data_IF_993515689690
#
_entry.id   IF_993515689690
#
_cell.length_a   1.000
_cell.length_b   1.000
_cell.length_c   1.000
_cell.angle_alpha   90.00
_cell.angle_beta   90.00
_cell.angle_gamma   90.00
#
_symmetry.space_group_name_H-M   'P 1'
#
loop_
_entity.id
_entity.type
_entity.pdbx_description
1 polymer ?
#
# COMPACT_ATOMS: atom_id res chain seq x y z
N UNK A 1 6.93 40.39 29.25
CA UNK A 1 5.61 39.45 28.04
C UNK A 1 4.77 39.62 27.07
N UNK A 2 5.70 40.97 26.09
CA UNK A 2 5.24 40.94 24.86
C UNK A 2 6.06 41.02 23.51
N UNK A 3 6.41 39.83 23.62
CA UNK A 3 7.51 39.14 21.96
C UNK A 3 6.73 38.48 21.36
N UNK A 4 5.74 37.78 21.89
CA UNK A 4 5.07 36.01 21.20
C UNK A 4 4.24 36.18 20.49
N UNK A 5 3.55 37.39 20.54
CA UNK A 5 2.12 37.49 19.90
C UNK A 5 2.87 38.28 18.23
N UNK A 6 3.70 38.73 18.03
CA UNK A 6 3.90 38.93 16.46
C UNK A 6 4.18 38.22 15.80
N UNK A 7 4.78 36.77 15.72
CA UNK A 7 5.06 35.67 14.94
C UNK A 7 3.95 35.19 14.30
N UNK A 8 2.70 34.83 15.10
CA UNK A 8 1.66 34.25 14.13
C UNK A 8 1.32 35.11 13.07
N UNK A 9 0.99 36.60 13.47
CA UNK A 9 0.09 37.04 12.45
C UNK A 9 0.92 37.49 10.75
N UNK A 10 2.10 37.34 10.77
CA UNK A 10 3.28 37.42 9.46
C UNK A 10 2.82 36.31 8.91
N UNK A 11 2.41 34.47 9.20
CA UNK A 11 2.41 34.07 8.33
C UNK A 11 1.18 34.10 7.57
N UNK A 12 -0.04 34.64 7.80
CA UNK A 12 -1.57 34.91 7.37
C UNK A 12 -0.79 35.56 6.27
N UNK A 13 -0.36 36.62 5.80
CA UNK A 13 -0.13 37.76 5.08
C UNK A 13 0.41 37.19 3.71
N UNK A 14 1.53 36.37 4.18
CA UNK A 14 2.25 35.79 3.37
C UNK A 14 1.97 34.94 2.31
N UNK A 15 1.02 34.44 1.96
CA UNK A 15 -0.10 33.29 1.28
C UNK A 15 1.00 31.67 1.41
N UNK A 16 2.02 31.98 2.81
CA UNK A 16 2.76 30.65 3.10
C UNK A 16 1.79 29.83 3.21
N UNK A 17 1.88 28.63 2.91
CA UNK A 17 0.95 27.30 2.98
C UNK A 17 -0.07 27.66 4.27
N UNK A 18 -1.40 27.95 3.68
CA UNK A 18 -2.57 27.80 4.12
C UNK A 18 -2.40 26.26 4.45
N UNK A 19 -2.83 25.41 5.73
CA UNK A 19 -3.01 24.58 6.00
C UNK A 19 -4.85 24.03 5.37
N UNK A 20 -4.24 22.93 4.76
CA UNK A 20 -5.34 22.74 4.04
C UNK A 20 -6.18 22.35 5.30
N UNK A 21 -7.37 22.49 5.81
CA UNK A 21 -8.13 22.26 7.29
C UNK A 21 -8.90 21.27 6.13
N UNK A 22 -8.45 19.69 6.38
CA UNK A 22 -8.83 18.84 5.76
C UNK A 22 -10.56 18.50 5.81
N UNK A 23 -11.34 18.42 4.66
CA UNK A 23 -12.88 18.79 5.57
C UNK A 23 -13.40 17.66 5.53
N UNK A 24 -14.41 17.20 6.78
CA UNK A 24 -15.09 15.92 6.96
C UNK A 24 -15.26 15.01 6.04
N UNK A 25 -14.59 13.91 6.44
CA UNK A 25 -15.43 12.93 5.68
C UNK A 25 -16.52 12.94 4.82
N UNK A 26 -16.72 12.41 3.60
CA UNK A 26 -17.62 12.29 3.30
C UNK A 26 -17.83 10.59 2.75
N UNK A 27 -18.96 9.85 2.83
CA UNK A 27 -19.08 8.37 2.57
C UNK A 27 -19.18 8.07 1.08
N UNK A 28 -17.86 7.29 0.87
CA UNK A 28 -17.48 6.79 -0.56
C UNK A 28 -18.75 6.46 -0.89
N UNK A 29 -19.48 6.34 -2.32
CA UNK A 29 -20.19 5.89 -2.95
C UNK A 29 -20.07 4.09 -3.46
N UNK A 30 -20.89 3.51 -3.58
CA UNK A 30 -20.59 2.32 -4.83
C UNK A 30 -19.80 2.32 -5.95
N UNK A 31 -18.58 2.09 -6.26
CA UNK A 31 -17.41 2.10 -6.96
C UNK A 31 -16.01 1.65 -6.94
N UNK A 32 -15.45 1.68 -7.95
CA UNK A 32 -13.91 1.28 -8.30
C UNK A 32 -13.10 2.11 -7.78
N UNK A 33 -12.43 2.24 -6.86
CA UNK A 33 -11.49 3.05 -6.03
C UNK A 33 -9.46 2.59 -6.02
N UNK A 34 -8.91 3.53 -5.81
CA UNK A 34 -7.22 2.92 -5.68
C UNK A 34 -7.14 4.14 -4.50
N UNK A 35 -6.44 3.00 -3.34
CA UNK A 35 -6.01 3.45 -1.99
C UNK A 35 -4.04 3.38 -2.11
N UNK A 36 -3.11 4.58 -2.65
CA UNK A 36 -2.15 4.63 -2.52
C UNK A 36 -1.44 4.67 -1.30
N UNK A 37 -0.35 4.03 -0.60
CA UNK A 37 0.54 4.19 0.33
C UNK A 37 1.73 5.30 -0.37
N UNK A 38 1.54 6.77 -0.01
CA UNK A 38 1.91 7.94 0.11
C UNK A 38 3.14 8.20 1.38
N UNK A 39 3.90 7.23 2.40
CA UNK A 39 4.52 7.54 3.15
C UNK A 39 3.97 6.19 4.10
N UNK A 40 4.67 6.89 5.79
CA UNK A 40 4.83 5.48 6.75
C UNK A 40 6.21 5.15 7.39
N UNK A 41 5.55 4.09 8.43
CA UNK A 41 7.13 3.53 8.58
C UNK A 41 6.61 1.78 9.00
N UNK A 42 7.65 1.24 8.75
CA UNK A 42 8.04 -0.38 9.17
C UNK A 42 8.84 -0.92 10.07
N UNK A 43 8.85 -1.48 11.24
CA UNK A 43 9.94 -2.07 11.66
C UNK A 43 9.45 -3.58 12.55
N UNK A 44 10.35 -4.46 12.77
CA UNK A 44 10.64 -5.60 13.61
C UNK A 44 10.24 -4.75 15.09
N UNK A 45 9.35 -4.16 15.48
CA UNK A 45 8.99 -3.47 17.06
C UNK A 45 7.67 -2.05 16.74
N UNK A 46 8.36 -1.47 17.31
CA UNK A 46 7.28 0.27 17.04
C UNK A 46 7.94 1.10 16.10
N UNK A 47 7.82 1.11 14.77
CA UNK A 47 8.29 2.12 13.87
C UNK A 47 7.98 3.26 14.93
N UNK A 48 6.98 4.25 15.01
CA UNK A 48 6.66 4.93 15.03
C UNK A 48 7.49 5.72 16.85
N UNK A 49 7.66 4.78 17.52
CA UNK A 49 8.67 5.47 18.95
C UNK A 49 10.22 5.38 18.49
N UNK A 50 11.10 4.15 17.66
CA UNK A 50 11.89 3.99 17.24
C UNK A 50 12.44 5.03 16.09
N UNK A 51 11.63 5.38 15.62
CA UNK A 51 11.99 6.50 14.31
C UNK A 51 12.51 6.14 13.16
N UNK A 52 12.05 4.62 13.31
CA UNK A 52 12.61 3.24 11.95
C UNK A 52 11.83 3.54 11.12
N UNK A 53 12.13 3.66 9.92
CA UNK A 53 12.05 3.44 8.14
C UNK A 53 11.00 4.07 7.80
N UNK A 54 11.67 5.09 7.48
CA UNK A 54 10.98 6.00 6.45
C UNK A 54 10.41 4.94 5.12
N UNK A 55 8.88 4.67 5.29
CA UNK A 55 8.75 3.60 4.09
C UNK A 55 9.03 4.54 2.68
N UNK A 56 9.76 4.23 1.76
CA UNK A 56 10.74 4.90 0.59
C UNK A 56 10.31 4.12 -0.65
N UNK A 57 9.82 5.04 -1.69
CA UNK A 57 9.62 3.99 -2.19
C UNK A 57 11.51 3.66 -3.16
N UNK A 58 11.22 2.08 -3.47
CA UNK A 58 12.37 1.87 -3.96
C UNK A 58 12.99 2.92 -5.02
N UNK A 59 14.36 3.38 -5.19
CA UNK A 59 14.78 4.25 -5.84
C UNK A 59 14.95 3.29 -7.54
N UNK A 60 14.88 4.28 -8.75
CA UNK A 60 15.20 3.56 -9.76
C UNK A 60 16.52 3.10 -10.05
N UNK A 61 16.30 1.54 -10.82
CA UNK A 61 17.99 1.09 -10.24
C UNK A 61 18.02 -0.13 -8.93
N UNK A 62 17.34 0.36 -7.60
CA UNK A 62 17.21 -0.53 -7.22
C UNK A 62 16.25 -1.97 -7.40
N UNK A 63 16.41 -3.23 -7.63
CA UNK A 63 15.57 -4.20 -7.91
C UNK A 63 14.19 -4.29 -7.31
N UNK A 64 13.35 -3.94 -8.32
CA UNK A 64 12.06 -3.94 -8.71
C UNK A 64 12.24 -5.63 -8.61
N UNK A 65 11.95 -6.58 -7.23
CA UNK A 65 11.63 -7.83 -7.39
C UNK A 65 10.63 -8.34 -7.93
N UNK A 66 10.47 -8.29 -9.54
CA UNK A 66 9.50 -9.23 -10.12
C UNK A 66 9.88 -10.73 -9.88
N UNK A 67 8.88 -11.54 -9.03
CA UNK A 67 9.65 -12.83 -8.99
C UNK A 67 9.48 -13.47 -9.85
N UNK A 68 10.99 -13.38 -10.74
CA UNK A 68 10.41 -13.92 -11.78
C UNK A 68 11.73 -14.94 -12.10
N UNK A 69 11.35 -16.09 -11.85
CA UNK A 69 12.26 -17.11 -11.59
C UNK A 69 12.33 -17.74 -10.59
N UNK A 70 12.24 -19.43 -10.03
CA UNK A 70 12.95 -20.26 -9.37
C UNK A 70 12.23 -20.44 -8.09
N UNK A 71 10.44 -20.32 -7.92
CA UNK A 71 9.58 -20.71 -7.23
C UNK A 71 8.70 -22.16 -7.00
N UNK A 72 9.01 -23.27 -6.15
CA UNK A 72 8.07 -23.91 -6.28
C UNK A 72 6.34 -24.27 -6.07
N UNK A 73 5.85 -22.72 -6.25
CA UNK A 73 4.88 -22.58 -6.52
C UNK A 73 4.76 -21.89 -8.04
N UNK A 74 4.02 -23.05 -8.52
CA UNK A 74 3.20 -22.65 -10.17
C UNK A 74 2.65 -21.48 -10.29
N UNK A 75 2.95 -20.27 -10.47
CA UNK A 75 2.42 -19.10 -10.51
C UNK A 75 2.03 -19.20 -11.92
N UNK A 76 0.83 -19.09 -12.71
CA UNK A 76 0.24 -18.49 -13.75
C UNK A 76 1.26 -17.21 -14.44
N UNK A 77 1.84 -17.81 -15.68
CA UNK A 77 2.83 -17.03 -16.69
C UNK A 77 1.89 -15.58 -16.45
N UNK A 78 2.26 -14.47 -16.10
CA UNK A 78 1.92 -13.07 -15.84
C UNK A 78 1.61 -12.48 -14.87
N UNK A 79 1.12 -13.63 -13.53
CA UNK A 79 0.33 -13.05 -12.48
C UNK A 79 1.40 -11.86 -11.98
N UNK A 80 1.08 -10.42 -12.05
CA UNK A 80 2.04 -9.61 -11.58
C UNK A 80 1.87 -8.99 -10.25
N UNK A 81 0.76 -10.09 -9.78
CA UNK A 81 0.27 -9.07 -8.16
C UNK A 81 1.34 -9.62 -7.09
N UNK A 82 1.50 -8.16 -6.55
CA UNK A 82 2.75 -8.24 -5.59
C UNK A 82 4.74 -7.99 -6.30
N UNK A 83 4.87 -6.59 -6.46
CA UNK A 83 6.12 -6.24 -6.08
C UNK A 83 5.89 -4.39 -7.15
N UNK A 84 6.76 -3.73 -6.09
CA UNK A 84 6.04 -2.50 -6.93
C UNK A 84 6.97 -2.41 -7.83
N UNK A 85 6.66 -0.93 -8.83
CA UNK A 85 7.49 -0.81 -9.60
C UNK A 85 8.77 0.49 -9.34
N UNK A 86 10.16 0.04 -9.34
CA UNK A 86 11.14 0.81 -8.42
C UNK A 86 11.35 1.80 -9.56
N UNK A 87 11.18 3.23 -8.39
CA UNK A 87 10.85 4.53 -8.84
C UNK A 87 10.00 5.14 -9.50
N UNK A 88 8.44 4.84 -8.96
CA UNK A 88 7.61 5.65 -9.77
C UNK A 88 7.28 6.82 -8.51
N UNK A 89 7.73 6.99 -7.29
CA UNK A 89 7.03 7.78 -6.70
C UNK A 89 6.35 6.66 -5.73
N UNK A 90 5.49 5.55 -6.15
CA UNK A 90 4.95 5.02 -5.34
C UNK A 90 4.84 3.91 -4.27
N UNK A 91 4.58 3.87 -3.19
CA UNK A 91 5.55 2.73 -2.36
C UNK A 91 4.07 1.77 -2.22
N UNK A 92 3.03 1.96 -2.73
CA UNK A 92 2.09 0.95 -2.58
C UNK A 92 0.87 1.37 -3.47
N UNK A 93 -0.14 0.21 -4.49
CA UNK A 93 -1.06 0.98 -4.67
C UNK A 93 -1.99 -0.58 -4.68
N UNK A 94 -3.53 -0.23 -3.97
CA UNK A 94 -4.34 -1.28 -4.07
C UNK A 94 -5.62 -0.36 -4.54
N UNK A 95 -5.80 -1.33 -5.60
CA UNK A 95 -7.06 -1.31 -6.20
C UNK A 95 -8.56 -1.80 -5.81
N UNK A 96 -9.51 -1.46 -5.29
CA UNK A 96 -10.21 -2.53 -5.07
C UNK A 96 -12.08 -1.99 -5.35
N UNK A 97 -13.11 -2.83 -5.32
CA UNK A 97 -14.91 -1.94 -5.33
C UNK A 97 -14.90 -1.99 -3.70
N UNK A 98 -16.07 -1.15 -3.68
CA UNK A 98 -17.09 -0.96 -2.83
C UNK A 98 -18.54 -0.99 -3.32
N UNK A 99 -18.98 -1.64 -2.37
CA UNK A 99 -20.33 -1.94 -2.48
C UNK A 99 -21.71 -0.91 -1.45
N UNK A 100 -22.20 -0.78 -1.58
CA UNK A 100 -23.35 -0.10 -0.90
C UNK A 100 -23.43 -0.17 0.58
N UNK A 101 -22.91 -1.33 1.13
CA UNK A 101 -22.67 -1.20 2.68
C UNK A 101 -20.70 -0.93 3.30
N UNK A 102 -20.38 -0.81 2.30
CA UNK A 102 -18.69 -0.38 2.38
C UNK A 102 -17.67 -0.96 2.29
N UNK A 103 -18.70 -2.72 1.94
CA UNK A 103 -17.48 -3.83 1.87
C UNK A 103 -16.54 -3.22 0.82
N UNK A 104 -15.65 -3.60 1.32
CA UNK A 104 -13.96 -3.87 0.36
C UNK A 104 -13.63 -5.17 -0.50
N UNK A 105 -13.71 -5.05 -1.49
CA UNK A 105 -13.04 -6.20 -2.24
C UNK A 105 -11.62 -5.40 -2.88
N UNK A 106 -10.46 -6.37 -3.04
CA UNK A 106 -9.74 -5.92 -3.77
C UNK A 106 -9.06 -6.67 -4.76
N UNK A 107 -8.86 -5.62 -5.66
CA UNK A 107 -8.74 -6.00 -7.47
C UNK A 107 -7.51 -6.22 -7.78
N UNK A 108 -6.34 -5.91 -7.04
CA UNK A 108 -5.08 -5.42 -7.25
C UNK A 108 -4.50 -4.88 -6.05
N UNK A 109 -3.59 -5.55 -5.89
CA UNK A 109 -2.64 -5.25 -5.08
C UNK A 109 -0.97 -5.29 -5.68
N UNK A 110 -0.48 -3.99 -4.99
CA UNK A 110 1.20 -3.98 -5.29
C UNK A 110 1.40 -3.00 -4.00
N UNK A 111 2.94 -3.96 -3.27
CA UNK A 111 3.44 -2.73 -3.04
C UNK A 111 4.88 -2.64 -2.79
N UNK A 112 5.76 -1.60 -2.30
CA UNK A 112 7.27 -1.62 -2.62
C UNK A 112 7.85 -3.17 -1.48
N UNK A 113 9.34 -2.96 -1.36
CA UNK A 113 10.28 -3.73 -0.63
C UNK A 113 10.65 -2.72 0.48
N UNK A 114 10.22 -3.67 1.50
CA UNK A 114 10.89 -3.01 2.82
C UNK A 114 12.34 -2.66 2.43
N UNK A 115 13.36 -1.56 2.26
CA UNK A 115 14.74 -1.62 2.31
C UNK A 115 15.12 -1.27 3.69
N UNK A 116 16.16 -1.53 3.92
CA UNK A 116 17.18 -1.48 5.25
C UNK A 116 16.15 -1.82 6.57
N UNK A 117 15.61 -2.70 6.83
CA UNK A 117 15.08 -3.38 7.87
C UNK A 117 16.22 -3.85 8.72
N UNK A 118 16.14 -3.36 9.99
CA UNK A 118 16.66 -4.07 10.79
C UNK A 118 16.28 -5.48 11.11
N UNK A 119 17.10 -6.49 11.41
CA UNK A 119 16.82 -8.20 11.62
C UNK A 119 16.56 -8.74 10.34
N UNK A 120 17.43 -9.61 9.97
CA UNK A 120 18.86 -10.51 9.65
C UNK A 120 19.12 -10.29 8.45
N UNK A 121 18.20 -10.02 7.26
CA UNK A 121 18.02 -9.86 6.17
C UNK A 121 17.90 -8.40 4.82
N UNK A 122 17.99 -7.30 5.97
CA UNK A 122 18.23 -5.97 5.19
C UNK A 122 17.18 -5.46 4.68
N UNK A 123 16.75 -6.69 3.86
CA UNK A 123 15.49 -6.31 2.64
C UNK A 123 14.03 -7.43 2.75
N UNK A 124 13.02 -6.63 2.34
CA UNK A 124 12.25 -7.66 2.39
C UNK A 124 10.72 -7.36 1.07
N UNK A 125 10.84 -8.35 0.55
CA UNK A 125 9.67 -8.07 -0.53
C UNK A 125 8.16 -8.25 0.16
N UNK A 126 7.16 -7.68 -0.59
CA UNK A 126 6.09 -7.36 -0.50
C UNK A 126 5.18 -8.62 -1.48
N UNK A 127 4.84 -9.56 -1.74
CA UNK A 127 3.63 -10.02 -2.72
C UNK A 127 2.22 -10.03 -2.30
N UNK A 128 2.09 -10.84 -2.78
CA UNK A 128 0.46 -11.65 -2.81
C UNK A 128 0.07 -12.22 -3.97
N UNK A 129 0.21 -13.86 -3.20
CA UNK A 129 -0.05 -14.55 -4.47
C UNK A 129 -1.74 -14.24 -5.14
N UNK A 130 -2.95 -14.24 -4.36
CA UNK A 130 -4.02 -14.07 -5.02
C UNK A 130 -4.55 -12.66 -3.85
N UNK A 131 -5.37 -11.91 -4.54
CA UNK A 131 -6.23 -10.84 -3.78
C UNK A 131 -7.24 -11.56 -3.88
N UNK A 132 -7.82 -12.77 -3.73
CA UNK A 132 -9.29 -13.23 -3.80
C UNK A 132 -9.74 -13.19 -2.09
N UNK A 133 -9.22 -13.19 -1.38
CA UNK A 133 -9.29 -13.27 0.00
C UNK A 133 -8.71 -11.75 0.68
N UNK A 134 -8.55 -10.68 0.16
CA UNK A 134 -8.39 -9.80 0.66
C UNK A 134 -9.73 -8.95 0.57
N UNK A 135 -9.94 -8.15 1.57
CA UNK A 135 -11.01 -7.54 2.24
C UNK A 135 -11.38 -6.57 3.03
N UNK A 136 -12.64 -5.84 3.16
CA UNK A 136 -12.57 -5.20 4.30
C UNK A 136 -13.92 -4.48 4.26
N UNK A 137 -13.73 -3.22 5.09
CA UNK A 137 -14.62 -2.13 4.63
C UNK A 137 -14.19 -0.88 5.00
N UNK A 138 -15.19 0.34 4.84
CA UNK A 138 -15.18 1.52 4.77
C UNK A 138 -16.49 1.83 5.38
N UNK A 139 -16.11 2.22 6.77
CA UNK A 139 -17.71 2.84 7.40
C UNK A 139 -18.00 4.19 7.09
N UNK A 140 -19.46 4.73 7.20
CA UNK A 140 -19.83 6.63 7.18
C UNK A 140 -19.06 7.27 8.17
N UNK A 141 -18.14 6.88 8.70
CA UNK A 141 -17.08 8.12 9.43
C UNK A 141 -15.48 7.46 9.06
N UNK A 142 -15.54 7.09 7.97
CA UNK A 142 -14.61 6.94 6.99
C UNK A 142 -13.17 5.91 7.96
N UNK A 143 -13.63 5.51 8.47
CA UNK A 143 -12.64 4.17 9.36
C UNK A 143 -12.86 2.80 8.40
N UNK A 144 -11.00 2.60 8.51
CA UNK A 144 -10.91 1.30 7.43
C UNK A 144 -11.33 -0.05 8.34
N UNK A 145 -11.08 -0.78 8.03
CA UNK A 145 -10.46 -2.69 8.47
C UNK A 145 -10.21 -2.95 7.29
N UNK A 146 -9.34 -3.63 7.12
CA UNK A 146 -8.69 -3.93 5.66
C UNK A 146 -7.90 -5.02 5.93
N UNK A 147 -8.31 -6.33 5.81
CA UNK A 147 -7.67 -7.53 5.58
C UNK A 147 -6.55 -8.30 4.81
N UNK A 148 -5.56 -8.34 4.66
CA UNK A 148 -4.77 -8.79 4.02
C UNK A 148 -4.24 -10.13 3.77
N UNK A 149 -5.25 -10.60 3.41
CA UNK A 149 -5.19 -12.46 3.67
C UNK A 149 -4.80 -12.50 2.42
N UNK A 150 -3.71 -13.79 1.98
CA UNK A 150 -3.09 -13.67 1.16
C UNK A 150 -1.59 -12.78 0.85
N UNK A 151 -1.60 -11.87 1.07
CA UNK A 151 -0.35 -11.29 1.19
C UNK A 151 1.20 -12.20 1.95
N UNK A 152 1.99 -12.22 0.94
CA UNK A 152 3.14 -12.91 1.08
C UNK A 152 4.74 -11.74 1.38
N UNK A 153 5.79 -12.60 1.60
CA UNK A 153 6.34 -11.50 2.28
C UNK A 153 7.45 -12.86 1.25
N UNK A 154 9.04 -11.94 0.74
CA UNK A 154 10.16 -12.76 0.85
C UNK A 154 11.28 -11.98 1.38
N UNK A 155 12.30 -12.68 1.87
CA UNK A 155 13.45 -11.98 2.42
C UNK A 155 15.07 -12.72 1.82
N UNK A 156 15.76 -12.08 1.55
CA UNK A 156 17.54 -12.80 1.00
C UNK A 156 17.52 -12.77 -0.18
N UNK A 157 18.45 -11.73 -0.58
CA UNK A 157 18.18 -11.72 -2.39
C UNK A 157 19.00 -12.89 -2.89
N UNK A 158 19.31 -13.99 -2.20
CA UNK A 158 19.78 -15.16 -3.05
C UNK A 158 18.74 -16.25 -3.53
N UNK A 159 18.75 -16.35 -4.87
CA UNK A 159 18.55 -17.49 -5.35
C UNK A 159 17.81 -18.45 -5.73
N UNK A 160 16.55 -18.43 -4.17
CA UNK A 160 15.36 -19.05 -4.26
C UNK A 160 14.76 -18.48 -3.36
N UNK A 161 13.96 -17.70 -3.54
CA UNK A 161 12.72 -17.01 -2.50
C UNK A 161 11.99 -18.06 -1.88
N UNK A 162 11.91 -18.35 -0.83
CA UNK A 162 11.04 -19.43 0.01
C UNK A 162 9.52 -17.99 0.15
N UNK A 163 9.06 -18.30 -0.38
CA UNK A 163 7.34 -17.34 -0.34
C UNK A 163 6.39 -18.05 0.87
N UNK A 164 6.42 -16.79 1.78
CA UNK A 164 5.92 -17.43 2.88
C UNK A 164 4.33 -16.11 3.25
N UNK A 165 3.57 -16.41 3.72
CA UNK A 165 2.65 -16.06 4.66
C UNK A 165 3.16 -14.62 5.40
N UNK A 166 2.77 -13.44 4.86
CA UNK A 166 3.04 -12.36 5.86
C UNK A 166 2.20 -11.67 6.22
N UNK A 167 2.13 -11.01 7.72
CA UNK A 167 1.32 -10.60 8.74
C UNK A 167 0.40 -11.63 9.41
N UNK A 168 0.64 -13.10 9.32
CA UNK A 168 -0.18 -13.82 9.82
C UNK A 168 0.66 -13.83 11.92
N UNK A 169 -0.68 -13.40 12.13
CA UNK A 169 -0.72 -13.57 13.76
C UNK A 169 -0.23 -14.82 14.54
N UNK A 170 0.25 -15.06 15.23
CA UNK A 170 1.20 -15.92 15.83
C UNK A 170 0.37 -16.97 16.83
N UNK A 171 -0.92 -16.36 17.93
CA UNK A 171 -1.62 -17.04 18.60
C UNK A 171 -2.78 -17.32 17.64
N UNK A 172 -3.62 -16.19 16.68
CA UNK A 172 -5.14 -16.90 16.16
C UNK A 172 -4.50 -17.34 15.14
N UNK A 173 -3.36 -17.35 14.77
CA UNK A 173 -3.17 -17.73 13.28
C UNK A 173 -4.10 -17.30 11.91
N UNK A 174 -4.61 -16.20 12.26
CA UNK A 174 -5.07 -14.77 11.28
C UNK A 174 -4.29 -13.80 11.15
N UNK A 175 -4.47 -13.33 9.59
CA UNK A 175 -4.39 -12.15 9.22
C UNK A 175 -4.38 -10.96 10.45
N UNK A 176 -2.82 -10.19 10.67
CA UNK A 176 -3.46 -9.02 11.52
C UNK A 176 -3.63 -7.89 10.04
N UNK A 177 -5.12 -7.67 10.70
CA UNK A 177 -5.82 -6.47 9.75
C UNK A 177 -5.06 -4.98 9.83
N UNK A 178 -5.34 -4.24 8.99
CA UNK A 178 -5.35 -3.09 8.78
C UNK A 178 -6.14 -1.97 9.35
N UNK A 179 -6.07 -1.44 10.57
CA UNK A 179 -7.44 -0.33 10.45
C UNK A 179 -6.75 1.01 10.76
N UNK A 180 -8.08 2.65 10.42
CA UNK A 180 -7.41 3.38 11.09
C UNK A 180 -7.53 3.54 12.68
N UNK A 181 -8.34 2.76 13.03
CA UNK A 181 -8.40 2.85 14.79
C UNK A 181 -7.30 2.33 15.14
N UNK A 182 -7.40 1.90 16.04
CA UNK A 182 -6.28 1.23 17.21
C UNK A 182 -6.01 -0.28 16.78
N UNK A 183 -4.56 -0.60 16.72
CA UNK A 183 -4.10 -2.09 16.62
C UNK A 183 -3.04 -2.20 17.71
N UNK A 184 -2.80 -3.11 18.47
CA UNK A 184 -2.21 -3.55 19.73
C UNK A 184 -1.81 -5.37 19.45
N UNK A 185 -0.33 -5.44 18.98
CA UNK A 185 0.08 -6.22 19.50
C UNK A 185 0.48 -7.00 20.94
N UNK A 186 0.53 -8.28 20.54
CA UNK A 186 0.87 -9.09 21.89
C UNK A 186 1.79 -9.07 22.63
N UNK A 187 2.13 -9.28 23.80
CA UNK A 187 3.70 -9.06 23.93
C UNK A 187 4.65 -10.38 23.38
N UNK A 188 5.75 -9.98 23.58
CA UNK A 188 6.60 -10.92 22.68
C UNK A 188 7.62 -11.25 23.42
N UNK A 189 8.15 -12.37 24.20
CA UNK A 189 8.55 -12.76 25.25
C UNK A 189 9.00 -11.72 26.09
N UNK A 190 10.33 -10.83 26.33
CA UNK A 190 10.34 -9.81 27.40
C UNK A 190 10.24 -8.69 27.19
N UNK A 191 9.34 -8.33 25.81
CA UNK A 191 9.05 -7.15 24.97
C UNK A 191 7.83 -6.59 25.57
N UNK A 192 7.42 -5.56 25.87
CA UNK A 192 5.94 -5.08 26.52
C UNK A 192 4.72 -5.38 24.52
N UNK A 193 3.74 -5.51 25.09
CA UNK A 193 2.91 -4.51 23.41
C UNK A 193 3.18 -3.51 23.68
N UNK A 194 2.76 -3.27 22.07
CA UNK A 194 2.57 -1.37 21.82
C UNK A 194 1.28 -1.54 21.37
N UNK A 195 0.95 -0.27 21.15
CA UNK A 195 -0.61 0.13 20.43
C UNK A 195 -0.10 0.99 19.47
N UNK A 196 -0.66 0.73 18.36
CA UNK A 196 -0.87 2.23 17.22
C UNK A 196 -1.70 2.78 16.75
N UNK A 197 -1.74 3.74 16.67
CA UNK A 197 -3.52 4.53 16.08
C UNK A 197 -3.28 5.07 14.91
N UNK A 198 -4.23 4.30 14.36
CA UNK A 198 -4.65 5.07 12.66
C UNK A 198 -5.23 6.55 12.72
N UNK A 199 -5.52 7.35 11.56
CA UNK A 199 -6.34 8.23 11.55
C UNK A 199 -7.74 8.10 10.59
N UNK A 200 -8.79 8.15 10.77
CA UNK A 200 -9.63 8.20 9.70
C UNK A 200 -9.74 8.82 8.80
N UNK A 201 -10.35 8.28 7.41
CA UNK A 201 -10.55 9.25 6.06
C UNK A 201 -10.88 10.48 6.42
N UNK A 202 -10.35 11.56 5.60
CA UNK A 202 -10.50 12.59 5.82
C UNK A 202 -10.64 13.21 4.05
N UNK A 203 -11.36 14.18 3.85
CA UNK A 203 -11.44 14.66 2.63
C UNK A 203 -10.24 15.45 2.34
N UNK A 204 -9.57 15.28 0.94
CA UNK A 204 -8.42 16.02 0.67
C UNK A 204 -8.51 17.48 0.31
N UNK A 205 -9.62 17.99 -0.14
CA UNK A 205 -10.23 19.04 -0.97
C UNK A 205 -9.82 19.04 -2.74
N UNK A 206 -9.28 18.00 -2.98
CA UNK A 206 -9.04 17.72 -4.16
C UNK A 206 -10.29 16.36 -4.88
N UNK A 207 -11.29 16.05 -4.36
CA UNK A 207 -12.23 14.75 -4.62
C UNK A 207 -11.39 13.08 -3.81
N UNK A 208 -10.68 13.61 -3.41
CA UNK A 208 -9.83 12.44 -2.72
C UNK A 208 -10.00 12.32 -1.22
N UNK A 209 -9.56 11.08 -0.67
CA UNK A 209 -9.74 11.00 0.71
C UNK A 209 -8.03 10.80 1.34
N UNK A 210 -7.89 11.14 2.13
CA UNK A 210 -6.86 10.78 3.24
C UNK A 210 -6.44 10.38 4.78
N UNK A 211 -5.88 9.20 5.00
CA UNK A 211 -6.39 8.92 6.58
C UNK A 211 -4.40 8.07 6.41
N UNK A 212 -4.72 7.27 7.61
CA UNK A 212 -2.79 6.43 8.45
C UNK A 212 -4.10 5.34 8.37
N UNK A 213 -3.77 4.12 8.07
CA UNK A 213 -3.99 2.65 8.20
C UNK A 213 -2.49 2.29 9.25
N UNK A 214 -3.00 0.94 10.34
CA UNK A 214 -2.61 0.70 11.28
C UNK A 214 -1.81 -0.58 11.40
N UNK A 215 -1.12 -1.43 11.38
CA UNK A 215 -1.29 -2.91 11.66
C UNK A 215 -0.14 -3.00 12.47
N UNK A 216 -0.23 -3.29 13.80
CA UNK A 216 0.71 -4.22 14.93
C UNK A 216 0.44 -5.56 15.36
N UNK A 217 1.41 -6.20 15.19
CA UNK A 217 1.07 -7.84 15.45
C UNK A 217 2.48 -8.54 15.66
N UNK A 218 1.72 -10.30 16.24
CA UNK A 218 3.19 -10.74 16.24
C UNK A 218 3.12 -11.53 15.40
N UNK A 219 4.59 -12.00 14.36
CA UNK A 219 4.34 -12.39 12.92
C UNK A 219 4.42 -14.34 13.69
N UNK A 220 3.75 -14.98 12.72
CA UNK A 220 4.37 -16.62 12.71
C UNK A 220 5.02 -16.82 11.99
N UNK A 221 5.97 -16.53 12.47
CA UNK A 221 7.58 -17.35 11.81
C UNK A 221 8.29 -18.34 11.79
N UNK A 222 7.25 -19.38 11.73
CA UNK A 222 7.19 -20.85 11.87
C UNK A 222 7.85 -21.27 10.47
N UNK A 223 7.40 -20.78 9.65
CA UNK A 223 8.37 -20.92 8.31
C UNK A 223 9.31 -19.68 7.84
N UNK A 224 9.01 -18.85 8.72
CA UNK A 224 10.35 -17.55 9.24
C UNK A 224 11.75 -17.91 9.94
N UNK A 225 12.54 -18.77 9.65
CA UNK A 225 13.39 -18.57 10.82
C UNK A 225 14.13 -17.34 11.43
N UNK A 226 13.94 -17.57 12.91
CA UNK A 226 14.39 -16.15 13.64
C UNK A 226 13.05 -14.98 13.86
N UNK A 227 11.97 -14.95 13.23
CA UNK A 227 10.82 -14.14 13.02
C UNK A 227 9.68 -14.68 14.28
N UNK A 228 10.07 -15.90 14.61
CA UNK A 228 8.53 -16.56 15.39
C UNK A 228 7.89 -15.94 16.50
N UNK A 229 6.80 -15.40 16.51
CA UNK A 229 6.59 -14.60 17.85
C UNK A 229 7.17 -12.97 17.42
N UNK A 230 8.09 -12.58 16.80
CA UNK A 230 9.15 -11.26 16.41
C UNK A 230 7.48 -10.03 16.40
N UNK A 231 7.30 -9.11 17.10
CA UNK A 231 6.59 -7.97 17.34
C UNK A 231 6.84 -7.24 15.67
N UNK A 232 6.20 -6.47 15.26
CA UNK A 232 6.25 -5.90 14.11
C UNK A 232 5.09 -4.62 13.75
N UNK A 233 5.35 -3.55 13.35
CA UNK A 233 4.39 -2.60 12.67
C UNK A 233 4.09 -2.33 11.49
N UNK A 234 3.42 -2.21 11.15
CA UNK A 234 3.09 -0.81 9.63
C UNK A 234 2.34 -0.21 10.07
N UNK A 235 2.86 1.32 9.66
CA UNK A 235 1.89 2.48 9.50
C UNK A 235 1.78 3.02 8.26
N UNK A 236 0.82 2.87 7.79
CA UNK A 236 0.90 3.90 6.40
C UNK A 236 -0.46 4.71 5.79
N UNK A 237 0.27 5.84 5.91
CA UNK A 237 -0.35 7.30 4.94
C UNK A 237 -0.55 6.50 3.88
N UNK A 238 -2.30 7.00 3.59
CA UNK A 238 -3.37 6.64 2.44
C UNK A 238 -4.03 7.74 1.82
N UNK A 239 -3.45 7.62 0.50
CA UNK A 239 -4.60 8.37 -0.20
C UNK A 239 -5.52 7.72 -0.72
N UNK A 240 -6.69 8.08 -0.95
CA UNK A 240 -7.74 6.98 -1.73
C UNK A 240 -8.15 8.46 -2.89
N UNK A 241 -8.58 7.51 -4.09
CA UNK A 241 -9.00 8.60 -5.35
C UNK A 241 -10.47 7.57 -5.91
N UNK A 242 -10.77 7.71 -6.74
CA UNK A 242 -12.29 7.09 -7.36
C UNK A 242 -10.81 6.12 -8.51
N UNK A 243 -11.68 4.88 -9.13
CA UNK A 243 -10.64 4.82 -10.32
C UNK A 243 -11.14 5.80 -11.34
N UNK A 244 -9.86 6.27 -11.72
CA UNK A 244 -10.33 6.87 -13.54
C UNK A 244 -10.56 5.17 -14.26
N UNK A 245 -11.73 5.23 -14.98
CA UNK A 245 -12.07 3.97 -15.88
C UNK A 245 -10.72 4.23 -16.67
N UNK A 246 -10.20 3.15 -16.73
CA UNK A 246 -9.19 3.01 -17.89
C UNK A 246 -9.95 3.19 -19.33
N UNK A 247 -10.00 3.71 -20.39
CA UNK A 247 -10.98 3.92 -21.06
C UNK A 247 -10.90 2.55 -21.69
N UNK A 248 -11.86 1.69 -22.34
CA UNK A 248 -11.90 0.47 -22.71
C UNK A 248 -11.70 0.35 -24.20
N UNK A 249 -10.82 1.47 -24.52
CA UNK A 249 -10.39 2.08 -25.95
C UNK A 249 -8.98 1.61 -26.26
N UNK A 250 -8.12 0.61 -26.11
CA UNK A 250 -6.84 0.21 -26.40
C UNK A 250 -7.28 -0.51 -28.06
N UNK A 251 -8.34 -0.94 -28.09
CA UNK A 251 -9.08 -1.25 -29.23
C UNK A 251 -9.66 0.14 -30.31
N UNK A 252 -10.03 1.01 -30.16
CA UNK A 252 -9.86 2.38 -30.48
C UNK A 252 -8.53 2.48 -30.91
N UNK A 253 -7.50 2.80 -30.29
CA UNK A 253 -6.37 2.78 -31.17
C UNK A 253 -6.04 2.24 -31.91
N UNK A 254 -6.05 0.45 -31.57
CA UNK A 254 -5.82 -0.12 -32.71
C UNK A 254 -5.92 -0.39 -33.59
N UNK A 255 -7.60 -0.04 -33.78
CA UNK A 255 -8.27 0.26 -35.10
C UNK A 255 -7.88 1.40 -35.41
N UNK A 256 -8.10 2.47 -34.88
CA UNK A 256 -7.55 3.86 -35.33
C UNK A 256 -6.16 3.48 -36.23
N UNK A 257 -5.22 3.75 -35.68
CA UNK A 257 -3.80 3.31 -36.65
C UNK A 257 -3.63 1.79 -37.81
N UNK A 258 -4.69 1.25 -37.69
CA UNK A 258 -5.13 0.21 -39.00
C UNK A 258 -5.89 0.88 -40.34
N UNK A 259 -6.80 1.46 -39.51
CA UNK A 259 -7.67 2.73 -40.73
C UNK A 259 -6.57 3.75 -41.29
N UNK A 260 -5.64 4.31 -40.63
CA UNK A 260 -5.02 5.27 -41.21
C UNK A 260 -3.43 4.70 -42.14
N UNK A 261 -3.19 3.35 -41.78
CA UNK A 261 -2.22 2.87 -42.48
C UNK A 261 -2.71 2.00 -44.09
N UNK A 262 -3.80 2.16 -43.83
CA UNK A 262 -4.67 1.29 -45.14
C UNK A 262 -5.08 2.66 -45.80
N UNK A 263 -5.09 4.20 -45.21
CA UNK A 263 -5.49 5.14 -46.21
C UNK A 263 -4.09 5.54 -47.43
N UNK A 264 -3.11 5.44 -46.52
CA UNK A 264 -1.54 6.09 -46.67
C UNK A 264 -1.33 4.88 -47.47
N UNK A 265 -1.42 3.52 -48.16
CA UNK A 265 -0.58 3.35 -49.19
C UNK A 265 -1.89 3.02 -50.46
N UNK A 266 -2.93 3.48 -50.36
CA UNK A 266 -3.43 3.72 -51.33
C UNK A 266 -2.78 4.69 -52.66
N UNK A 267 -2.47 5.68 -51.92
CA UNK A 267 -1.62 7.05 -52.64
C UNK A 267 -0.28 6.86 -53.58
N UNK A 268 0.27 5.37 -54.04
CA UNK A 268 1.01 5.47 -54.54
C UNK A 268 1.53 4.44 -55.85
N UNK A 269 0.01 4.17 -56.51
CA UNK A 269 0.23 3.73 -57.71
C UNK A 269 -0.66 4.54 -59.07
N UNK A 270 0.43 5.15 -59.41
CA UNK A 270 -0.15 5.98 -60.84
C UNK A 270 1.15 6.44 -61.32
N UNK A 271 1.95 5.78 -61.82
CA UNK A 271 2.66 6.41 -63.17
C UNK A 271 3.14 5.55 -63.89
#
# INVERSE_FOLDING_TARGET
>A
MKKTILSTSIALTLGIVTPHANAAFTPLASDNYTMRITGGCFSFGNCVTLGAGTFSDNTAGQTSITVTVGMPTVRPVGSTIGSGIAGDGIMGVIDFSLDNAGNMIVTSFAQDSYVNTDFPYKKFAIDALDVSGMSGSIDSTGNIIFNPSGREGAYGFSTAFNLQEWNRDKTSQLYDSFTTGTSTNSAGGTSPAFTLNGSALLNDGSGGWTGTIVSAGNLNGDNWTGYNNVQYSEVFNITITSAVPVPAAPWLFGTGLAVLTSVARRKHWHN
#
